data_IF_982379153703
#
_entry.id   IF_982379153703
#
_cell.length_a   1.000
_cell.length_b   1.000
_cell.length_c   1.000
_cell.angle_alpha   90.00
_cell.angle_beta   90.00
_cell.angle_gamma   90.00
#
_symmetry.space_group_name_H-M   'P 1'
#
loop_
_entity.id
_entity.type
_entity.pdbx_description
1 polymer ?
#
# COMPACT_ATOMS: atom_id res chain seq x y z
N UNK A 1 22.48 -2.91 -53.18
CA UNK A 1 23.30 -1.83 -52.61
C UNK A 1 22.57 -0.90 -52.50
N UNK A 2 22.93 -0.34 -51.19
CA UNK A 2 23.61 -0.30 -49.74
C UNK A 2 22.89 -0.87 -49.13
N UNK A 3 23.69 -1.35 -48.02
CA UNK A 3 23.02 -1.74 -46.55
C UNK A 3 23.63 0.02 -46.04
N UNK A 4 22.77 0.40 -44.75
CA UNK A 4 23.46 1.23 -44.37
C UNK A 4 23.20 1.21 -43.05
N UNK A 5 24.05 0.39 -42.43
CA UNK A 5 24.69 0.08 -40.80
C UNK A 5 25.29 1.99 -40.20
N UNK A 6 23.96 2.01 -39.14
CA UNK A 6 24.40 3.02 -38.25
C UNK A 6 24.36 2.47 -37.19
N UNK A 7 25.41 2.70 -36.75
CA UNK A 7 26.31 1.95 -35.35
C UNK A 7 25.84 2.75 -33.97
N UNK A 8 25.33 2.17 -33.12
CA UNK A 8 25.34 2.13 -31.90
C UNK A 8 26.20 2.43 -31.16
N UNK A 9 26.23 3.61 -30.53
CA UNK A 9 26.98 4.48 -29.49
C UNK A 9 26.26 4.67 -28.24
N UNK A 10 26.20 3.43 -26.95
CA UNK A 10 25.93 3.55 -26.19
C UNK A 10 26.66 4.60 -25.03
N UNK A 11 26.40 4.97 -24.64
CA UNK A 11 26.95 5.98 -23.50
C UNK A 11 26.05 5.50 -22.35
N UNK A 12 26.86 5.03 -21.74
CA UNK A 12 26.71 4.74 -20.04
C UNK A 12 27.17 5.65 -19.14
N UNK A 13 25.88 6.66 -18.40
CA UNK A 13 26.05 7.74 -17.42
C UNK A 13 26.30 6.49 -16.48
N UNK A 14 27.35 6.48 -15.81
CA UNK A 14 28.02 6.24 -14.51
C UNK A 14 27.07 7.40 -13.42
N UNK A 15 25.44 7.22 -12.94
CA UNK A 15 24.98 7.82 -12.19
C UNK A 15 26.08 7.53 -10.00
N UNK A 16 26.63 8.38 -9.70
CA UNK A 16 27.19 8.15 -9.20
C UNK A 16 26.37 9.07 -7.75
N UNK A 17 25.70 7.44 -7.24
CA UNK A 17 24.95 7.77 -5.63
C UNK A 17 25.40 7.87 -4.85
N UNK A 18 24.43 9.17 -4.02
CA UNK A 18 25.53 9.47 -2.90
C UNK A 18 24.67 8.66 -1.27
N UNK A 19 25.87 7.51 -1.03
CA UNK A 19 25.15 6.74 -0.08
C UNK A 19 24.92 7.55 1.10
N UNK A 20 23.65 7.25 0.93
CA UNK A 20 22.60 7.64 1.69
C UNK A 20 22.54 7.23 3.04
N UNK A 21 22.69 7.55 4.36
CA UNK A 21 22.90 7.05 5.77
C UNK A 21 21.39 6.09 5.83
N UNK A 22 21.73 5.02 6.11
CA UNK A 22 20.37 4.19 6.38
C UNK A 22 19.66 4.65 8.09
N UNK A 23 19.21 5.99 8.32
CA UNK A 23 18.62 5.21 9.46
C UNK A 23 17.96 4.24 9.73
N UNK A 24 18.72 3.39 10.61
CA UNK A 24 18.17 2.05 11.41
C UNK A 24 17.12 2.86 12.14
N UNK A 25 15.64 2.61 11.95
CA UNK A 25 15.11 2.96 12.70
C UNK A 25 14.83 1.92 14.28
N UNK A 26 15.42 2.60 15.32
CA UNK A 26 15.27 1.57 16.60
C UNK A 26 13.69 0.85 16.34
N UNK A 27 13.93 -0.17 16.62
CA UNK A 27 12.63 -1.24 16.75
C UNK A 27 12.78 -2.54 16.36
N UNK A 28 13.52 -3.18 17.00
CA UNK A 28 13.52 -4.74 17.22
C UNK A 28 12.38 -4.78 18.14
N UNK A 29 11.47 -5.75 17.79
CA UNK A 29 10.70 -7.04 17.86
C UNK A 29 10.43 -8.15 16.98
N UNK A 30 11.33 -9.04 17.45
CA UNK A 30 10.84 -9.80 16.36
C UNK A 30 10.12 -11.27 16.82
N UNK A 31 8.99 -10.56 17.54
CA UNK A 31 7.84 -11.43 17.98
C UNK A 31 7.15 -12.22 16.81
N UNK A 32 7.16 -13.39 16.16
CA UNK A 32 7.01 -14.06 15.44
C UNK A 32 5.78 -14.80 15.91
N UNK A 33 5.10 -14.20 15.98
CA UNK A 33 3.14 -14.70 16.67
C UNK A 33 2.78 -14.96 15.67
N UNK A 34 2.59 -15.79 15.29
CA UNK A 34 1.39 -16.09 14.65
C UNK A 34 -0.14 -16.16 14.97
N UNK A 35 0.04 -14.92 16.03
CA UNK A 35 -1.39 -15.25 16.43
C UNK A 35 -2.23 -14.11 15.48
N UNK A 36 -3.20 -14.56 15.43
CA UNK A 36 -4.27 -13.26 14.47
C UNK A 36 -4.94 -12.25 15.00
N UNK A 37 -4.34 -11.01 14.41
CA UNK A 37 -4.61 -9.79 14.51
C UNK A 37 -5.71 -9.32 15.10
N UNK A 38 -6.80 -8.69 15.80
CA UNK A 38 -7.29 -8.18 16.05
C UNK A 38 -8.57 -7.12 14.80
N UNK A 39 -9.32 -6.49 14.96
CA UNK A 39 -9.87 -5.32 14.24
C UNK A 39 -9.20 -4.30 14.16
N UNK A 40 -8.66 -3.70 15.40
CA UNK A 40 -8.20 -2.08 15.87
C UNK A 40 -7.12 -1.93 15.46
N UNK A 41 -6.10 -4.09 15.37
CA UNK A 41 -5.05 -3.69 14.77
C UNK A 41 -5.11 -3.57 13.44
N UNK A 42 -5.92 -4.56 12.53
CA UNK A 42 -6.23 -4.14 11.30
C UNK A 42 -6.26 -3.07 11.22
N UNK A 43 -7.13 -1.81 11.69
CA UNK A 43 -7.34 -0.29 11.07
C UNK A 43 -6.08 0.22 11.57
N UNK A 44 -5.04 -0.29 12.51
CA UNK A 44 -4.15 0.80 12.57
C UNK A 44 -3.06 0.42 11.08
N UNK A 45 -2.99 -1.44 10.66
CA UNK A 45 -2.36 -1.33 9.66
C UNK A 45 -3.00 -0.65 8.31
N UNK A 46 -4.02 -0.71 8.35
CA UNK A 46 -4.95 0.19 7.28
C UNK A 46 -4.71 1.32 7.15
N UNK A 47 -4.51 2.13 8.34
CA UNK A 47 -4.70 3.56 8.40
C UNK A 47 -2.43 3.63 7.82
N UNK A 48 -1.74 3.07 8.09
CA UNK A 48 -0.30 3.24 7.87
C UNK A 48 -0.15 2.90 6.53
N UNK A 49 -1.09 1.91 5.91
CA UNK A 49 -1.18 1.45 4.27
C UNK A 49 -1.41 2.46 3.71
N UNK A 50 -2.23 3.48 4.07
CA UNK A 50 -2.84 4.71 3.22
C UNK A 50 -1.89 5.59 3.59
N UNK A 51 -1.19 5.75 4.50
CA UNK A 51 -0.48 7.29 4.86
C UNK A 51 1.00 6.66 3.83
N UNK A 52 0.86 5.31 3.58
CA UNK A 52 2.56 5.06 2.31
C UNK A 52 1.79 5.28 1.06
N UNK A 53 0.50 4.85 0.57
CA UNK A 53 0.50 4.91 -0.38
C UNK A 53 0.02 6.28 -0.72
N UNK A 54 -0.53 7.62 -0.19
CA UNK A 54 -1.15 8.77 -0.28
C UNK A 54 0.50 9.18 -0.16
N UNK A 55 1.33 8.84 0.28
CA UNK A 55 2.98 9.07 0.06
C UNK A 55 4.22 9.09 -1.04
N UNK A 56 3.50 7.71 -1.51
CA UNK A 56 3.89 7.14 -2.81
C UNK A 56 2.89 7.56 -4.25
N UNK A 57 2.19 8.92 -3.91
CA UNK A 57 1.53 9.06 -4.93
C UNK A 57 0.47 8.57 -5.65
N UNK A 58 -0.36 7.15 -5.02
CA UNK A 58 -0.90 6.06 -5.71
C UNK A 58 -2.26 6.24 -5.67
N UNK A 59 -2.58 7.12 -4.32
CA UNK A 59 -3.91 7.50 -3.96
C UNK A 59 -3.65 9.00 -3.80
N UNK A 60 -4.47 9.74 -3.34
CA UNK A 60 -5.17 11.06 -3.68
C UNK A 60 -4.85 11.49 -2.14
N UNK A 61 -4.24 12.63 -1.86
CA UNK A 61 -3.31 12.63 -0.57
C UNK A 61 -4.18 13.00 0.28
N UNK A 62 -5.64 13.25 0.40
CA UNK A 62 -6.71 13.77 1.21
C UNK A 62 -7.23 12.04 2.17
N UNK A 63 -6.89 11.05 1.80
CA UNK A 63 -6.81 10.21 2.18
C UNK A 63 -6.00 9.98 3.70
N UNK A 64 -5.11 10.77 3.53
CA UNK A 64 -3.92 10.79 5.04
C UNK A 64 -4.90 11.31 5.98
N UNK A 65 -5.03 10.26 6.91
CA UNK A 65 -5.49 10.90 8.55
C UNK A 65 -7.23 10.61 8.17
N UNK A 66 -7.67 9.99 7.61
CA UNK A 66 -9.39 9.81 7.13
C UNK A 66 -9.13 8.44 8.24
N UNK A 67 -10.30 8.40 9.29
CA UNK A 67 -10.51 7.50 9.99
C UNK A 67 -11.30 6.18 9.35
N UNK A 68 -11.07 4.96 9.59
CA UNK A 68 -12.05 3.87 9.56
C UNK A 68 -13.51 3.96 9.56
N UNK A 69 -13.79 4.05 8.63
CA UNK A 69 -15.52 3.68 8.74
C UNK A 69 -15.82 2.97 9.41
N UNK A 70 -15.35 1.03 9.07
CA UNK A 70 -15.93 0.12 9.10
C UNK A 70 -14.67 -1.16 9.61
N UNK A 71 -14.93 -1.59 9.93
CA UNK A 71 -13.97 -3.30 9.74
C UNK A 71 -14.69 -3.84 10.36
N UNK A 72 -15.16 -5.18 9.24
CA UNK A 72 -15.12 -6.11 9.14
C UNK A 72 -14.34 -7.73 8.88
N UNK A 73 -14.48 -8.91 9.06
CA UNK A 73 -14.16 -10.23 8.87
C UNK A 73 -15.22 -10.34 7.48
N UNK A 74 -14.82 -11.01 6.30
CA UNK A 74 -15.29 -11.34 5.24
C UNK A 74 -14.37 -12.74 4.61
N UNK A 75 -14.87 -13.60 4.24
CA UNK A 75 -14.51 -14.75 3.49
C UNK A 75 -14.39 -14.98 2.33
N UNK A 76 -13.43 -15.16 1.44
CA UNK A 76 -13.13 -14.97 0.28
C UNK A 76 -12.89 -16.54 -0.55
N UNK A 77 -11.94 -16.44 -1.44
CA UNK A 77 -11.67 -17.86 -1.87
C UNK A 77 -10.41 -18.45 -0.98
N UNK A 78 -9.68 -17.75 -0.78
CA UNK A 78 -8.42 -17.96 -0.40
C UNK A 78 -8.54 -18.26 1.48
N UNK A 79 -9.30 -17.42 1.71
CA UNK A 79 -10.15 -17.83 3.07
C UNK A 79 -10.59 -16.43 3.56
N UNK A 80 -10.90 -16.46 5.43
CA UNK A 80 -11.37 -15.24 6.14
C UNK A 80 -9.78 -14.03 5.80
N UNK A 81 -10.54 -12.96 5.41
CA UNK A 81 -10.08 -11.44 5.59
C UNK A 81 -10.40 -10.36 6.24
N UNK A 82 -9.29 -9.68 6.77
CA UNK A 82 -10.14 -8.62 7.52
C UNK A 82 -10.05 -7.19 6.29
N UNK A 83 -11.19 -6.64 6.21
CA UNK A 83 -11.84 -5.84 5.19
C UNK A 83 -11.90 -4.53 5.77
N UNK A 84 -11.14 -3.03 5.67
CA UNK A 84 -11.24 -2.00 6.58
C UNK A 84 -11.61 -1.18 5.63
N UNK A 85 -12.57 -0.60 5.57
CA UNK A 85 -13.53 0.73 4.94
C UNK A 85 -13.02 1.85 5.55
N UNK A 86 -12.97 3.27 4.42
CA UNK A 86 -12.37 4.15 4.38
C UNK A 86 -13.25 5.07 3.50
N UNK A 87 -13.95 6.23 3.93
CA UNK A 87 -14.63 7.42 3.33
C UNK A 87 -14.18 8.87 2.61
N UNK A 88 -14.20 8.85 2.20
CA UNK A 88 -13.70 10.66 1.91
C UNK A 88 -14.79 11.13 0.86
N UNK A 89 -15.55 11.53 1.00
CA UNK A 89 -16.82 12.08 0.35
C UNK A 89 -16.60 13.69 -0.33
N UNK A 90 -14.94 14.33 0.33
CA UNK A 90 -14.44 15.35 -0.66
C UNK A 90 -13.47 14.81 -1.79
N UNK A 91 -13.44 13.41 -2.15
CA UNK A 91 -12.67 12.95 -3.64
C UNK A 91 -14.34 13.40 -4.56
N UNK A 92 -13.82 13.94 -5.24
CA UNK A 92 -14.52 14.47 -6.85
C UNK A 92 -15.40 13.36 -7.15
N UNK A 93 -14.51 12.39 -7.94
CA UNK A 93 -15.09 11.34 -8.49
C UNK A 93 -16.07 10.40 -7.21
N UNK A 94 -16.93 9.84 -7.24
CA UNK A 94 -18.02 9.61 -6.52
C UNK A 94 -17.35 7.74 -6.51
N UNK A 95 -16.77 6.74 -7.82
CA UNK A 95 -16.67 5.68 -7.60
C UNK A 95 -15.21 5.59 -6.73
N UNK A 96 -14.83 6.70 -6.26
CA UNK A 96 -13.41 6.40 -5.28
C UNK A 96 -13.20 7.28 -4.25
N UNK A 97 -14.88 7.23 -3.66
CA UNK A 97 -14.63 8.01 -2.51
C UNK A 97 -15.03 6.79 -1.47
N UNK A 98 -15.16 5.75 -1.60
CA UNK A 98 -15.06 4.63 -0.63
C UNK A 98 -13.58 3.66 -1.33
N UNK A 99 -12.59 3.69 0.06
CA UNK A 99 -11.07 2.87 -0.07
C UNK A 99 -11.40 1.58 0.95
N UNK A 100 -11.10 0.49 0.16
CA UNK A 100 -10.91 -0.92 0.82
C UNK A 100 -10.06 -1.49 1.20
N UNK A 101 -9.49 -1.72 2.22
CA UNK A 101 -8.29 -2.17 2.76
C UNK A 101 -8.37 -3.83 2.67
N UNK A 102 -7.86 -4.82 1.95
CA UNK A 102 -7.86 -6.31 2.70
C UNK A 102 -6.62 -6.53 2.92
N UNK A 103 -6.65 -6.92 4.37
CA UNK A 103 -6.29 -7.35 5.41
C UNK A 103 -5.78 -9.22 5.80
N UNK A 104 -4.55 -10.04 5.58
CA UNK A 104 -4.93 -11.35 6.45
C UNK A 104 -5.14 -11.06 7.76
N UNK A 105 -5.76 -12.25 8.76
CA UNK A 105 -5.91 -12.41 10.00
C UNK A 105 -4.55 -12.62 10.55
N UNK A 106 -3.54 -12.48 9.94
CA UNK A 106 -2.28 -11.96 10.70
C UNK A 106 -1.73 -10.91 10.52
N UNK A 107 -2.05 -9.78 9.25
CA UNK A 107 -1.85 -8.38 9.77
C UNK A 107 -1.22 -7.96 8.38
N UNK A 108 -1.05 -9.27 7.32
CA UNK A 108 -0.52 -8.89 6.22
C UNK A 108 -1.61 -7.96 5.17
N UNK A 109 -0.84 -6.68 4.39
CA UNK A 109 -1.76 -6.20 3.41
C UNK A 109 -1.78 -6.79 1.88
N UNK A 110 -3.22 -7.33 1.83
CA UNK A 110 -3.19 -7.94 0.67
C UNK A 110 -3.60 -7.23 -0.46
N UNK A 111 -4.05 -6.21 0.13
CA UNK A 111 -4.36 -5.17 -1.16
C UNK A 111 -5.14 -4.09 -0.89
N UNK A 112 -5.39 -2.86 -2.20
CA UNK A 112 -6.86 -2.11 -1.82
C UNK A 112 -7.26 -1.85 -3.22
N UNK A 113 -8.34 -1.40 -2.88
CA UNK A 113 -9.66 -0.97 -4.54
C UNK A 113 -10.88 -0.09 -3.71
N UNK A 114 -11.08 0.62 -5.07
CA UNK A 114 -11.82 1.08 -4.55
C UNK A 114 -13.93 0.40 -4.56
N UNK A 115 -13.84 -1.04 -4.95
CA UNK A 115 -14.59 -1.56 -4.94
C UNK A 115 -15.28 -2.65 -4.42
N UNK A 116 -14.49 -2.90 -3.06
CA UNK A 116 -14.18 -3.96 -2.06
C UNK A 116 -15.07 -5.40 -2.59
N UNK A 117 -14.13 -5.61 -3.94
CA UNK A 117 -13.91 -7.11 -4.09
C UNK A 117 -12.70 -7.38 -4.82
#
# INVERSE_FOLDING_TARGET
MKYLLATFIAASLVFAMPIGQAVAGSGHSHGHSHEKISGEEAVKRASNAISKLSNAKKIDTSWTGIAADEVKKKTFSKGPEWVVIFKNANIKDPSKQTLYLFISLYGDILGANYTGE
#
